data_IF_777018271686
#
_entry.id   IF_777018271686
#
_cell.length_a   1.000
_cell.length_b   1.000
_cell.length_c   1.000
_cell.angle_alpha   90.00
_cell.angle_beta   90.00
_cell.angle_gamma   90.00
#
_symmetry.space_group_name_H-M   'P 1'
#
loop_
_entity.id
_entity.type
_entity.pdbx_description
1 polymer ?
#
# COMPACT_ATOMS: atom_id res chain seq x y z
N UNK A 1 28.43 24.39 14.38
CA UNK A 1 28.13 23.03 15.29
C UNK A 1 26.65 23.43 15.68
N UNK A 2 26.08 22.66 14.45
CA UNK A 2 24.62 22.26 14.72
C UNK A 2 24.28 20.95 14.53
N UNK A 3 23.94 20.23 16.04
CA UNK A 3 23.51 19.03 15.90
C UNK A 3 22.21 18.65 15.72
N UNK A 4 21.91 18.11 14.87
CA UNK A 4 21.04 16.92 14.14
C UNK A 4 20.09 16.29 14.84
N UNK A 5 18.95 16.56 15.33
CA UNK A 5 18.39 15.58 16.47
C UNK A 5 17.60 14.62 15.89
N UNK A 6 18.38 13.19 16.00
CA UNK A 6 17.65 11.96 15.05
C UNK A 6 16.70 11.47 16.08
N UNK A 7 15.48 12.38 15.06
CA UNK A 7 13.92 11.52 16.01
C UNK A 7 13.98 10.04 15.53
N UNK A 8 14.06 8.65 16.18
CA UNK A 8 14.21 7.80 16.25
C UNK A 8 13.07 7.44 15.16
N UNK A 9 13.65 6.97 13.94
CA UNK A 9 13.25 5.92 12.60
C UNK A 9 12.78 4.64 13.13
N UNK A 10 10.94 4.49 12.98
CA UNK A 10 10.20 3.32 12.76
C UNK A 10 11.41 2.25 12.55
N UNK A 11 11.44 1.46 13.41
CA UNK A 11 12.99 0.20 12.75
C UNK A 11 11.91 -1.18 11.68
N UNK A 12 11.45 -0.44 10.85
CA UNK A 12 10.92 -1.22 9.75
C UNK A 12 11.20 -2.78 9.39
N UNK A 13 12.98 -2.55 9.58
CA UNK A 13 13.24 -4.24 9.26
C UNK A 13 12.26 -5.32 10.23
N UNK A 14 12.56 -4.76 11.56
CA UNK A 14 12.06 -5.37 12.72
C UNK A 14 10.74 -5.65 12.83
N UNK A 15 9.71 -4.53 12.09
CA UNK A 15 8.57 -4.29 12.22
C UNK A 15 8.53 -5.90 11.07
N UNK A 16 9.19 -6.00 10.26
CA UNK A 16 9.14 -6.68 9.14
C UNK A 16 9.13 -8.59 8.99
N UNK A 17 9.78 -8.57 10.77
CA UNK A 17 9.79 -9.86 11.24
C UNK A 17 8.86 -10.47 11.63
N UNK A 18 7.96 -9.54 12.51
CA UNK A 18 6.61 -10.29 12.93
C UNK A 18 5.63 -10.44 11.87
N UNK A 19 6.01 -10.55 10.69
CA UNK A 19 5.30 -10.92 9.69
C UNK A 19 5.14 -12.56 9.66
N UNK A 20 6.21 -13.33 10.61
CA UNK A 20 6.51 -14.67 9.96
C UNK A 20 6.84 -15.28 11.22
N UNK A 21 5.90 -15.48 12.42
CA UNK A 21 4.62 -15.64 12.88
C UNK A 21 3.24 -15.88 12.67
N UNK A 22 2.78 -16.32 13.87
CA UNK A 22 0.87 -16.08 14.20
C UNK A 22 0.85 -14.85 14.89
N UNK A 23 0.63 -14.11 13.93
CA UNK A 23 0.47 -12.48 14.52
C UNK A 23 -0.55 -11.96 14.08
N UNK A 24 -0.80 -10.44 14.55
CA UNK A 24 -2.38 -10.21 13.73
C UNK A 24 -1.78 -9.35 12.37
N UNK A 25 -0.17 -9.33 12.16
CA UNK A 25 0.26 -8.83 10.84
C UNK A 25 -0.15 -9.44 10.22
N UNK A 26 0.70 -10.90 10.52
CA UNK A 26 0.51 -12.05 9.80
C UNK A 26 -0.92 -12.55 8.62
N UNK A 27 -1.90 -12.31 10.14
CA UNK A 27 -3.39 -12.67 9.74
C UNK A 27 -3.63 -11.39 8.48
N UNK A 28 -3.20 -10.08 8.40
CA UNK A 28 -3.82 -9.49 7.54
C UNK A 28 -2.57 -9.47 6.99
N UNK A 29 -1.77 -10.20 6.70
CA UNK A 29 -0.65 -10.12 5.03
C UNK A 29 -1.52 -11.41 4.70
N UNK A 30 -1.98 -12.50 4.61
CA UNK A 30 -2.69 -13.22 4.11
C UNK A 30 -3.86 -13.67 3.85
N UNK A 31 -4.85 -12.52 4.02
CA UNK A 31 -5.90 -11.07 4.13
C UNK A 31 -5.54 -10.55 2.61
N UNK A 32 -4.32 -9.84 2.08
CA UNK A 32 -4.31 -8.79 1.63
C UNK A 32 -4.24 -9.87 0.78
N UNK A 33 -3.38 -10.63 0.39
CA UNK A 33 -2.90 -11.74 -0.27
C UNK A 33 -3.75 -12.70 -1.23
N UNK A 34 -4.91 -12.97 -0.46
CA UNK A 34 -6.02 -13.62 -1.09
C UNK A 34 -6.81 -12.74 -1.87
N UNK A 35 -6.72 -11.01 -1.58
CA UNK A 35 -7.35 -10.16 -2.16
C UNK A 35 -6.91 -9.75 -3.40
N UNK A 36 -5.33 -10.11 -3.18
CA UNK A 36 -4.50 -9.83 -4.91
C UNK A 36 -4.93 -10.88 -5.10
N UNK A 37 -5.20 -12.34 -4.89
CA UNK A 37 -5.52 -13.31 -5.71
C UNK A 37 -6.98 -13.55 -6.44
N UNK A 38 -8.03 -12.84 -5.43
CA UNK A 38 -8.97 -13.03 -6.19
C UNK A 38 -9.24 -11.75 -7.37
N UNK A 39 -8.23 -10.61 -7.02
CA UNK A 39 -8.19 -8.92 -8.03
C UNK A 39 -7.39 -9.79 -9.80
N UNK A 40 -6.49 -10.67 -9.08
CA UNK A 40 -5.77 -11.05 -10.34
C UNK A 40 -6.59 -12.46 -11.36
N UNK A 41 -7.45 -12.93 -10.68
CA UNK A 41 -8.00 -13.59 -11.10
C UNK A 41 -9.32 -12.68 -11.75
N UNK A 42 -9.50 -12.42 -11.38
CA UNK A 42 -10.80 -11.59 -12.00
C UNK A 42 -10.76 -10.15 -13.48
N UNK A 43 -9.38 -10.39 -13.47
CA UNK A 43 -8.64 -9.58 -14.50
C UNK A 43 -9.03 -10.35 -16.14
N UNK A 44 -9.45 -9.80 -16.94
CA UNK A 44 -9.43 -10.29 -18.40
C UNK A 44 -7.94 -10.48 -18.76
N UNK A 45 -7.95 -11.34 -19.63
CA UNK A 45 -6.89 -12.25 -20.13
C UNK A 45 -5.89 -11.08 -20.73
N UNK A 46 -4.67 -11.49 -20.67
CA UNK A 46 -3.49 -10.25 -21.20
C UNK A 46 -2.75 -9.87 -19.54
N UNK A 47 -1.84 -8.71 -20.07
CA UNK A 47 -1.28 -8.51 -19.49
C UNK A 47 -1.74 -7.52 -18.13
N UNK A 48 -1.00 -7.77 -17.22
CA UNK A 48 -2.07 -7.27 -15.48
C UNK A 48 -0.55 -6.01 -15.13
N UNK A 49 -0.46 -4.96 -15.31
CA UNK A 49 -0.09 -4.25 -14.47
C UNK A 49 0.10 -3.84 -13.20
N UNK A 50 0.69 -4.04 -12.21
CA UNK A 50 0.82 -3.55 -11.14
C UNK A 50 1.44 -2.39 -10.34
N UNK A 51 1.06 -1.76 -8.99
CA UNK A 51 1.84 -0.53 -8.42
C UNK A 51 1.91 -1.04 -7.30
N UNK A 52 2.96 -1.10 -6.48
CA UNK A 52 3.10 -1.22 -4.96
C UNK A 52 3.40 -0.18 -4.34
N UNK A 53 3.04 1.05 -3.22
CA UNK A 53 3.50 1.88 -2.60
C UNK A 53 3.85 1.61 -1.10
N UNK A 54 4.95 1.58 -1.04
CA UNK A 54 5.84 0.97 0.19
C UNK A 54 5.95 -0.15 0.78
N UNK A 55 6.46 -0.72 -0.31
CA UNK A 55 6.37 -2.15 -0.29
C UNK A 55 6.93 -2.85 0.12
N UNK A 56 8.15 -2.79 0.92
CA UNK A 56 8.33 -3.15 2.42
C UNK A 56 9.27 -4.28 0.84
N UNK A 57 9.43 -5.92 1.44
CA UNK A 57 10.10 -6.87 0.70
C UNK A 57 9.29 -7.37 0.04
N UNK A 58 7.99 -6.67 -0.29
CA UNK A 58 7.30 -7.19 -1.64
C UNK A 58 6.27 -8.45 -1.17
N UNK A 59 6.17 -8.71 0.15
CA UNK A 59 5.57 -9.71 0.45
C UNK A 59 3.99 -9.88 0.41
N UNK A 60 3.55 -9.24 0.37
CA UNK A 60 1.72 -8.64 -0.27
C UNK A 60 1.62 -9.50 -1.86
N UNK A 61 2.45 -9.19 -2.48
CA UNK A 61 2.44 -9.12 -4.12
C UNK A 61 2.87 -10.81 -4.33
N UNK A 62 4.34 -10.79 -4.08
CA UNK A 62 4.85 -12.12 -4.39
C UNK A 62 4.43 -13.17 -3.39
N UNK A 63 4.10 -13.26 -2.13
CA UNK A 63 3.24 -13.96 -1.63
C UNK A 63 2.19 -14.66 -2.71
N UNK A 64 1.33 -13.83 -3.11
CA UNK A 64 -0.24 -13.87 -3.54
C UNK A 64 0.19 -14.02 -5.26
N UNK A 65 1.81 -14.59 -5.55
CA UNK A 65 2.07 -14.80 -6.79
C UNK A 65 2.23 -16.05 -6.64
N UNK A 66 2.76 -16.67 -5.89
CA UNK A 66 2.80 -18.25 -5.84
C UNK A 66 1.93 -19.39 -5.92
N UNK A 67 1.89 -20.11 -7.25
CA UNK A 67 1.32 -21.06 -8.07
C UNK A 67 -0.07 -20.17 -8.29
N UNK A 68 -0.20 -18.80 -8.42
CA UNK A 68 -1.14 -18.44 -9.82
C UNK A 68 -1.18 -18.91 -10.88
N UNK A 69 -2.15 -19.33 -11.66
CA UNK A 69 -2.24 -19.52 -12.71
C UNK A 69 -1.76 -18.05 -13.59
N UNK A 70 -1.76 -16.85 -13.31
CA UNK A 70 -2.10 -15.47 -13.52
C UNK A 70 -0.85 -15.10 -13.48
N UNK A 71 0.16 -15.39 -12.56
CA UNK A 71 1.66 -14.56 -12.08
C UNK A 71 2.60 -14.21 -13.36
N UNK A 72 2.85 -15.00 -14.20
CA UNK A 72 3.22 -14.90 -15.29
C UNK A 72 2.89 -13.11 -16.36
N UNK A 73 1.56 -12.89 -16.21
CA UNK A 73 0.88 -11.86 -16.42
C UNK A 73 1.10 -10.54 -15.99
N UNK A 74 1.59 -10.95 -14.51
CA UNK A 74 1.84 -9.90 -13.31
C UNK A 74 2.91 -8.97 -14.20
N UNK A 75 3.10 -8.03 -14.20
CA UNK A 75 4.17 -6.72 -14.56
C UNK A 75 3.91 -5.58 -14.44
N UNK A 76 4.76 -5.02 -13.40
CA UNK A 76 4.54 -3.52 -12.65
C UNK A 76 5.91 -3.13 -11.76
N UNK A 77 5.48 -2.79 -10.80
CA UNK A 77 6.68 -1.34 -10.15
C UNK A 77 6.23 -1.48 -8.32
N UNK A 78 7.56 -1.73 -7.63
CA UNK A 78 7.26 -1.65 -6.25
C UNK A 78 8.22 -0.94 -5.46
N UNK A 79 7.64 0.14 -4.91
CA UNK A 79 8.03 1.50 -4.69
C UNK A 79 8.52 1.16 -3.02
N UNK A 80 9.59 1.26 -2.58
CA UNK A 80 10.43 1.15 -1.26
C UNK A 80 11.42 2.45 -0.98
N UNK A 81 10.95 3.02 0.25
CA UNK A 81 11.90 4.17 0.59
C UNK A 81 13.29 3.99 1.07
N UNK A 82 13.51 2.16 1.92
CA UNK A 82 14.23 1.65 2.90
C UNK A 82 15.38 0.77 1.42
N UNK A 83 16.53 1.59 1.56
CA UNK A 83 16.94 0.71 0.28
C UNK A 83 17.59 -0.63 0.54
N UNK A 84 17.55 -1.34 2.29
CA UNK A 84 17.82 -2.43 2.64
C UNK A 84 16.52 -3.70 2.09
N UNK A 85 14.92 -3.07 2.64
CA UNK A 85 13.71 -3.53 2.13
C UNK A 85 13.71 -3.69 0.61
N UNK A 86 14.23 -2.56 -0.18
CA UNK A 86 14.25 -2.47 -1.32
C UNK A 86 15.30 -3.75 -1.80
N UNK A 87 15.93 -3.60 -2.02
CA UNK A 87 17.49 -4.90 -1.92
C UNK A 87 16.51 -6.18 -2.15
N UNK A 88 16.12 -6.30 -0.43
CA UNK A 88 15.87 -7.89 -0.16
C UNK A 88 14.74 -8.05 -1.24
N UNK A 89 13.78 -7.07 -1.54
CA UNK A 89 12.32 -7.18 -2.35
C UNK A 89 12.92 -7.61 -3.74
N UNK A 90 14.09 -6.93 -4.61
CA UNK A 90 14.56 -6.88 -5.65
C UNK A 90 15.13 -8.26 -5.85
N UNK A 91 15.90 -8.98 -4.78
CA UNK A 91 16.30 -10.02 -4.70
C UNK A 91 15.29 -11.34 -5.25
N UNK A 92 14.07 -11.04 -4.59
CA UNK A 92 13.05 -12.13 -4.99
C UNK A 92 12.22 -11.58 -5.98
N UNK A 93 12.32 -10.80 -6.84
CA UNK A 93 11.45 -10.07 -7.53
C UNK A 93 11.33 -10.89 -8.74
N UNK A 94 10.02 -11.40 -8.97
CA UNK A 94 9.39 -12.40 -10.00
C UNK A 94 9.90 -11.31 -11.29
N UNK A 95 10.33 -12.08 -12.99
CA UNK A 95 10.27 -11.59 -13.83
C UNK A 95 9.43 -10.67 -14.50
N UNK A 96 9.63 -9.10 -14.50
CA UNK A 96 8.46 -8.47 -15.01
C UNK A 96 8.14 -7.76 -14.03
N UNK A 97 8.41 -7.72 -12.78
CA UNK A 97 8.41 -6.48 -11.81
C UNK A 97 10.21 -5.79 -11.23
N UNK A 98 9.35 -4.79 -11.14
CA UNK A 98 10.65 -3.49 -11.53
C UNK A 98 10.79 -2.80 -9.56
N UNK A 99 11.94 -3.33 -9.29
CA UNK A 99 11.94 -2.72 -7.70
C UNK A 99 12.35 -1.45 -7.57
N UNK A 100 12.08 -0.21 -7.26
CA UNK A 100 12.83 1.08 -7.19
C UNK A 100 12.52 1.79 -5.55
N UNK A 101 14.11 1.86 -5.36
CA UNK A 101 14.02 2.42 -3.96
C UNK A 101 13.88 4.35 -4.06
N UNK A 102 12.67 4.57 -4.13
CA UNK A 102 11.91 6.08 -4.08
C UNK A 102 11.35 6.39 -2.89
N UNK A 103 10.49 7.70 -2.83
CA UNK A 103 9.56 7.70 -2.03
C UNK A 103 8.27 7.41 -2.80
N UNK A 104 7.69 6.49 -2.16
CA UNK A 104 6.02 5.93 -2.80
C UNK A 104 5.34 7.30 -2.64
N UNK A 105 5.64 8.08 -1.74
CA UNK A 105 4.65 9.64 -1.29
C UNK A 105 4.53 10.66 -2.37
N UNK A 106 5.74 10.59 -3.60
CA UNK A 106 5.79 11.14 -4.88
C UNK A 106 5.25 10.69 -6.07
N UNK A 107 4.57 11.58 -6.65
CA UNK A 107 3.81 10.78 -8.08
C UNK A 107 5.51 10.54 -9.08
N UNK A 108 6.69 11.05 -8.92
CA UNK A 108 7.38 11.19 -9.36
C UNK A 108 8.11 9.31 -9.96
N UNK A 109 7.46 8.17 -8.52
CA UNK A 109 7.94 7.07 -8.76
C UNK A 109 7.27 6.61 -9.00
N UNK A 110 5.80 6.71 -9.81
CA UNK A 110 5.08 6.06 -10.58
C UNK A 110 5.25 5.97 -12.16
N UNK A 111 6.09 7.62 -12.50
CA UNK A 111 6.19 7.70 -13.67
C UNK A 111 6.66 6.58 -14.64
N UNK A 112 5.45 6.59 -15.61
CA UNK A 112 6.13 5.09 -16.97
C UNK A 112 5.71 3.81 -16.77
N UNK A 113 5.23 3.80 -14.92
CA UNK A 113 4.50 2.88 -14.29
C UNK A 113 3.05 2.61 -14.40
N UNK A 114 2.38 3.82 -14.70
CA UNK A 114 1.11 3.64 -14.71
C UNK A 114 0.36 4.19 -15.91
N UNK A 115 -1.12 4.15 -16.13
CA UNK A 115 -1.96 3.66 -15.63
C UNK A 115 -1.94 2.06 -15.27
N UNK A 116 -2.23 1.61 -13.97
CA UNK A 116 -1.92 0.28 -13.35
C UNK A 116 -3.68 -0.55 -13.31
N UNK A 117 -3.83 -1.84 -13.25
CA UNK A 117 -4.69 -2.70 -12.71
C UNK A 117 -5.17 -2.88 -11.73
N UNK A 118 -4.05 -3.00 -11.10
CA UNK A 118 -3.63 -3.16 -9.20
C UNK A 118 -3.22 -2.15 -8.90
N UNK A 119 -3.45 -1.55 -7.90
CA UNK A 119 -2.87 -0.59 -6.77
C UNK A 119 -2.89 -0.77 -5.73
N UNK A 120 -2.09 -1.22 -4.86
CA UNK A 120 -1.25 -2.14 -3.55
C UNK A 120 -0.95 -0.59 -2.77
N UNK A 121 -1.84 -0.39 -1.64
CA UNK A 121 -1.71 0.67 -0.70
C UNK A 121 -1.61 0.21 0.91
N UNK A 122 -0.54 -1.16 0.91
CA UNK A 122 -0.61 -1.43 2.03
C UNK A 122 0.29 -0.99 3.38
N UNK A 123 0.10 -0.91 4.63
CA UNK A 123 0.82 0.00 5.58
C UNK A 123 1.00 0.98 5.54
N UNK A 124 -0.16 2.18 4.45
CA UNK A 124 0.13 3.42 4.46
C UNK A 124 -0.91 4.07 5.20
N UNK A 125 -1.73 3.96 4.91
CA UNK A 125 -2.44 4.73 5.87
C UNK A 125 -2.92 4.52 7.26
N UNK A 126 -2.11 3.90 7.80
CA UNK A 126 -1.93 3.95 9.29
C UNK A 126 -1.26 4.63 9.87
N UNK A 127 -0.02 4.89 8.90
CA UNK A 127 1.26 5.72 8.96
C UNK A 127 1.58 7.06 8.93
N UNK A 128 0.22 7.63 7.85
CA UNK A 128 -0.04 8.76 7.60
C UNK A 128 -0.97 9.51 7.87
N UNK A 129 -0.93 11.19 8.58
CA UNK A 129 -1.58 11.89 8.45
C UNK A 129 -3.06 11.54 7.79
N UNK A 130 -4.69 11.94 8.83
CA UNK A 130 -6.03 11.51 7.96
C UNK A 130 -6.44 12.58 6.87
N UNK A 131 -5.81 13.63 6.76
CA UNK A 131 -5.40 14.48 5.49
C UNK A 131 -4.81 13.91 4.52
N UNK A 132 -3.53 13.42 4.36
CA UNK A 132 -2.85 12.48 3.85
C UNK A 132 -3.87 11.55 3.09
N UNK A 133 -4.20 10.99 4.05
CA UNK A 133 -5.13 9.61 3.56
C UNK A 133 -6.43 10.42 2.46
N UNK A 134 -6.89 11.48 2.95
CA UNK A 134 -7.74 11.86 1.76
C UNK A 134 -7.31 12.60 0.55
N UNK A 135 -6.04 13.12 0.91
CA UNK A 135 -5.05 13.25 -0.69
C UNK A 135 -4.73 12.20 -1.66
N UNK A 136 -4.66 11.38 -0.85
CA UNK A 136 -3.79 9.80 -1.72
C UNK A 136 -4.77 9.71 -2.26
N UNK A 137 -6.32 9.32 -1.53
CA UNK A 137 -7.03 8.36 -2.48
C UNK A 137 -7.53 9.18 -3.57
N UNK A 138 -7.79 10.89 -3.54
CA UNK A 138 -8.36 11.67 -4.28
C UNK A 138 -6.96 11.86 -5.52
N UNK A 139 -5.98 11.32 -5.12
CA UNK A 139 -5.02 10.86 -6.43
C UNK A 139 -5.22 9.35 -6.86
N UNK A 140 -5.27 8.80 -6.71
CA UNK A 140 -5.89 7.54 -7.23
C UNK A 140 -6.19 7.46 -8.45
N UNK A 141 -7.25 7.72 -9.10
CA UNK A 141 -7.71 8.07 -10.39
C UNK A 141 -6.50 8.54 -11.16
N UNK A 142 -5.12 9.10 -10.88
CA UNK A 142 -3.88 9.37 -11.78
C UNK A 142 -3.17 7.78 -11.93
N UNK A 143 -3.15 7.21 -10.99
CA UNK A 143 -2.43 6.06 -10.70
C UNK A 143 -2.89 4.49 -11.30
N UNK A 144 -4.77 4.90 -11.34
CA UNK A 144 -5.13 3.63 -12.39
C UNK A 144 -5.69 3.47 -13.41
N UNK A 145 -5.64 2.36 -14.06
CA UNK A 145 -6.51 2.32 -15.14
C UNK A 145 -8.19 2.13 -15.14
N UNK A 146 -9.13 2.54 -15.95
CA UNK A 146 -10.40 2.36 -15.78
C UNK A 146 -10.58 0.64 -15.44
N UNK A 147 -11.73 0.32 -14.58
CA UNK A 147 -11.24 -1.25 -13.63
C UNK A 147 -10.43 -1.92 -13.19
N UNK A 148 -9.30 -0.58 -12.38
CA UNK A 148 -8.32 -0.94 -11.54
C UNK A 148 -9.40 -1.25 -10.25
N UNK A 149 -8.33 -2.48 -10.00
CA UNK A 149 -8.55 -2.59 -8.75
C UNK A 149 -7.70 -2.39 -6.92
N UNK A 150 -8.03 -1.04 -6.39
CA UNK A 150 -7.41 -0.47 -5.01
C UNK A 150 -7.60 -1.46 -3.92
N UNK A 151 -6.13 -1.90 -3.51
CA UNK A 151 -6.54 -2.83 -1.88
C UNK A 151 -5.45 -2.01 -1.00
N UNK A 152 -6.10 -1.64 -0.19
CA UNK A 152 -5.25 -0.67 1.01
C UNK A 152 -6.34 -1.45 2.33
N UNK A 153 -5.13 -0.97 3.66
CA UNK A 153 -4.65 -1.41 4.98
C UNK A 153 -5.16 -0.48 5.54
N UNK A 154 -5.72 -0.17 6.77
CA UNK A 154 -5.83 0.82 7.57
C UNK A 154 -6.19 -0.05 9.55
N UNK A 155 -5.90 0.28 10.10
CA UNK A 155 -5.79 -0.17 11.91
C UNK A 155 -7.41 0.36 11.70
N UNK A 156 -8.13 -0.30 12.71
CA UNK A 156 -9.74 0.30 13.35
C UNK A 156 -9.78 1.11 15.28
N UNK A 157 -8.60 0.88 15.14
CA UNK A 157 -8.49 1.88 16.62
C UNK A 157 -9.03 3.54 16.74
N UNK A 158 -9.81 3.93 17.37
CA UNK A 158 -10.53 5.04 17.97
C UNK A 158 -8.92 6.00 17.58
N UNK A 159 -9.56 7.00 16.97
CA UNK A 159 -11.00 7.05 15.70
C UNK A 159 -10.52 6.39 15.00
N UNK A 160 -11.73 5.22 14.84
CA UNK A 160 -12.06 5.05 13.38
C UNK A 160 -12.54 5.34 11.59
N UNK A 161 -11.30 5.46 11.23
CA UNK A 161 -11.23 6.62 9.98
C UNK A 161 -11.83 5.66 8.63
N UNK A 162 -11.91 4.39 8.91
CA UNK A 162 -12.21 3.28 7.61
C UNK A 162 -13.49 3.35 7.26
N UNK A 163 -14.29 4.34 8.32
CA UNK A 163 -15.68 4.56 7.59
C UNK A 163 -15.89 5.86 6.46
N UNK A 164 -14.29 6.82 7.06
CA UNK A 164 -14.55 8.36 5.97
C UNK A 164 -13.63 7.51 4.69
N UNK A 165 -12.57 6.95 4.88
CA UNK A 165 -11.58 6.03 3.64
C UNK A 165 -12.59 5.80 2.96
N UNK A 166 -13.34 4.90 2.88
CA UNK A 166 -14.72 4.30 2.53
C UNK A 166 -15.48 5.39 1.32
N UNK A 167 -15.99 6.42 2.41
CA UNK A 167 -16.96 8.00 1.67
C UNK A 167 -15.71 8.38 0.35
N UNK A 168 -14.33 8.63 1.12
CA UNK A 168 -13.44 9.19 -0.02
C UNK A 168 -13.12 8.64 -1.25
N UNK A 169 -12.90 7.25 -0.89
CA UNK A 169 -12.81 6.23 -2.34
C UNK A 169 -14.89 6.59 -3.39
N UNK A 170 -15.52 6.02 -2.73
CA UNK A 170 -17.12 6.61 -3.42
C UNK A 170 -16.80 7.90 -4.04
N UNK A 171 -16.23 9.10 -3.45
CA UNK A 171 -16.00 10.24 -4.36
C UNK A 171 -15.10 10.68 -5.03
N UNK A 172 -14.36 9.62 -4.89
CA UNK A 172 -13.14 9.73 -5.89
C UNK A 172 -13.42 8.76 -7.15
N UNK A 173 -14.58 8.21 -7.64
CA UNK A 173 -15.09 7.17 -8.45
C UNK A 173 -14.55 5.87 -8.26
N UNK A 174 -14.71 5.41 -6.99
CA UNK A 174 -14.49 4.19 -6.86
C UNK A 174 -15.39 3.25 -6.22
N UNK A 175 -16.17 2.04 -6.70
CA UNK A 175 -17.18 1.13 -6.16
C UNK A 175 -16.53 0.09 -4.68
N UNK A 176 -16.84 0.07 -4.10
CA UNK A 176 -16.42 -1.20 -3.20
C UNK A 176 -16.79 -2.29 -3.59
N UNK A 177 -15.57 -3.19 -3.35
CA UNK A 177 -15.99 -4.56 -3.70
C UNK A 177 -16.11 -5.29 -2.36
N UNK A 178 -14.81 -5.25 -1.43
CA UNK A 178 -15.01 -5.81 -0.40
C UNK A 178 -14.51 -5.06 0.71
N UNK A 179 -14.82 -5.66 2.18
CA UNK A 179 -14.13 -4.55 3.49
C UNK A 179 -13.93 -5.96 4.47
N UNK A 180 -12.60 -6.61 4.55
CA UNK A 180 -11.95 -7.54 5.50
C UNK A 180 -12.30 -6.76 6.81
N UNK A 181 -12.72 -7.10 8.03
CA UNK A 181 -12.74 -6.26 9.30
C UNK A 181 -12.69 -7.10 10.04
N UNK A 182 -12.26 -8.08 10.48
CA UNK A 182 -12.41 -9.59 11.71
C UNK A 182 -12.56 -8.69 12.96
N UNK A 183 -13.18 -9.74 14.02
CA UNK A 183 -13.32 -8.95 15.48
C UNK A 183 -12.54 -8.95 16.38
N UNK A 184 -11.90 -9.68 16.10
CA UNK A 184 -10.53 -10.79 16.89
C UNK A 184 -9.84 -9.26 16.71
N UNK A 185 -9.50 -8.77 15.21
CA UNK A 185 -8.06 -8.07 15.48
C UNK A 185 -8.39 -6.38 15.04
N UNK A 186 -7.52 -5.88 15.21
CA UNK A 186 -8.01 -4.19 14.54
C UNK A 186 -7.40 -3.58 13.00
N UNK A 187 -7.19 -4.58 12.14
CA UNK A 187 -6.67 -4.45 11.31
C UNK A 187 -8.09 -4.53 10.30
N UNK A 188 -8.09 -3.51 9.01
CA UNK A 188 -9.03 -3.72 7.91
C UNK A 188 -7.82 -4.00 6.76
N UNK A 189 -8.94 -4.60 5.22
CA UNK A 189 -8.50 -4.38 4.23
C UNK A 189 -9.62 -3.98 3.21
N UNK A 190 -9.46 -2.72 2.66
CA UNK A 190 -10.44 -2.68 1.85
C UNK A 190 -9.85 -3.16 0.29
N UNK A 191 -10.88 -3.19 -0.46
CA UNK A 191 -10.97 -3.92 -1.92
C UNK A 191 -11.62 -2.58 -2.37
N UNK A 192 -11.67 -1.93 -4.03
CA UNK A 192 -12.03 -0.91 -4.61
C UNK A 192 -11.90 -1.14 -5.73
N UNK A 193 -13.03 -0.34 -6.70
CA UNK A 193 -12.59 -0.81 -8.07
C UNK A 193 -12.72 0.51 -8.59
N UNK A 194 -12.08 0.93 -9.23
CA UNK A 194 -12.10 2.28 -10.06
C UNK A 194 -12.71 2.16 -11.48
N UNK A 195 -14.29 3.37 -11.33
CA UNK A 195 -14.99 2.89 -12.59
C UNK A 195 -15.76 4.31 -13.01
N UNK A 196 -14.23 5.53 -12.68
CA UNK A 196 -14.31 6.37 -13.14
C UNK A 196 -13.19 6.76 -14.57
N UNK A 197 -13.33 7.36 -15.18
CA UNK A 197 -12.26 7.86 -16.29
C UNK A 197 -10.80 8.29 -15.54
N UNK A 198 -10.01 7.48 -15.97
CA UNK A 198 -8.90 7.69 -15.46
C UNK A 198 -8.10 9.14 -15.81
N UNK A 199 -7.12 9.83 -14.88
CA UNK A 199 -6.49 11.15 -15.01
C UNK A 199 -5.40 11.15 -15.62
N UNK A 200 -4.69 11.55 -16.24
CA UNK A 200 -2.90 11.67 -16.77
C UNK A 200 -2.01 11.89 -14.93
N UNK A 201 -1.56 11.26 -15.07
CA UNK A 201 -0.04 11.30 -13.95
C UNK A 201 0.66 12.98 -13.86
N UNK A 202 0.87 13.84 -13.03
CA UNK A 202 1.64 15.08 -13.05
C UNK A 202 2.82 14.40 -12.01
N UNK A 203 3.35 14.55 -12.36
CA UNK A 203 4.83 14.52 -12.19
C UNK A 203 4.82 15.59 -10.60
N UNK A 204 5.94 15.17 -9.38
CA UNK A 204 6.12 16.28 -8.59
C UNK A 204 4.96 16.54 -7.62
N UNK A 205 4.47 15.87 -7.46
CA UNK A 205 2.86 16.12 -6.86
C UNK A 205 3.31 15.01 -5.42
N UNK A 206 2.84 15.89 -4.24
CA UNK A 206 3.03 14.63 -3.10
C UNK A 206 2.02 14.10 -2.96
N UNK A 207 1.67 12.93 -2.54
CA UNK A 207 0.70 12.20 -2.11
C UNK A 207 0.52 12.25 -0.23
N UNK A 208 1.86 11.63 0.11
CA UNK A 208 1.65 11.88 1.46
C UNK A 208 2.98 11.92 2.29
N UNK A 209 2.84 11.85 3.40
CA UNK A 209 3.98 12.01 4.04
C UNK A 209 3.86 10.81 5.26
N UNK A 210 4.85 10.22 5.70
CA UNK A 210 5.13 9.35 6.98
C UNK A 210 4.84 10.69 8.52
N UNK A 211 3.86 9.93 9.09
CA UNK A 211 4.12 10.64 10.40
C UNK A 211 5.01 10.12 11.40
N UNK A 212 6.42 10.55 11.41
CA UNK A 212 7.22 10.65 12.66
C UNK A 212 6.46 10.84 14.02
N UNK A 213 6.35 9.44 14.64
CA UNK A 213 5.71 9.52 16.09
C UNK A 213 7.17 9.82 16.96
N UNK A 214 7.47 10.61 17.26
CA UNK A 214 8.69 11.01 18.41
C UNK A 214 7.98 9.92 19.66
N UNK A 215 8.40 9.40 20.39
CA UNK A 215 8.07 8.84 21.47
C UNK A 215 7.84 9.68 22.44
N UNK A 216 6.02 10.13 23.07
CA UNK A 216 5.15 11.09 24.26
C UNK A 216 6.51 10.58 25.25
N UNK A 217 7.31 11.47 25.64
CA UNK A 217 7.09 11.71 26.86
C UNK A 217 6.09 11.92 27.82
N UNK A 218 5.60 10.84 28.12
CA UNK A 218 4.52 10.52 29.39
C UNK A 218 5.67 10.29 30.38
N UNK A 219 6.30 11.41 31.22
CA UNK A 219 7.27 11.55 32.11
C UNK A 219 5.94 12.05 33.27
N UNK A 220 4.91 11.60 33.51
CA UNK A 220 3.70 11.88 34.71
C UNK A 220 4.59 12.31 35.68
N UNK A 221 5.23 13.45 36.23
CA UNK A 221 4.98 14.40 37.28
C UNK A 221 3.98 14.34 38.38
N UNK A 222 4.18 13.24 39.55
CA UNK A 222 3.16 12.93 40.75
C UNK A 222 3.08 12.16 41.35
#
# INVERSE_FOLDING_TARGET
>A
MTSQAGGASKDWIAWHAAYDDDTPLHHRLLAVQRRIRDALSERPDGSIRVISACAGEGRDLFGAMVDHPRASDVHGRLVELDPELASRAAAHAPPGIEVVCADAGSTDAYVGAVPADLVLVCGVFGNISDEDVGRTIAALPTLCAFGATVIWTRHRRPPDLTIDIRRWFEHAGFERLAFDAPSEFEWSVGVQRFVADPAPIVPGRRLFRFVTTSPDTDLGEG
#
